data_IF_876424970497
#
_entry.id   IF_876424970497
#
_cell.length_a   1.000
_cell.length_b   1.000
_cell.length_c   1.000
_cell.angle_alpha   90.00
_cell.angle_beta   90.00
_cell.angle_gamma   90.00
#
_symmetry.space_group_name_H-M   'P 1'
#
loop_
_entity.id
_entity.type
_entity.pdbx_description
1 polymer ?
#
# COMPACT_ATOMS: atom_id res chain seq x y z
N UNK A 1 -4.87 12.24 15.95
CA UNK A 1 -6.09 12.08 14.60
C UNK A 1 -5.37 11.15 13.49
N UNK A 2 -5.85 10.42 13.29
CA UNK A 2 -5.50 8.83 12.43
C UNK A 2 -5.99 9.48 10.94
N UNK A 3 -4.98 9.81 10.49
CA UNK A 3 -5.01 9.86 8.67
C UNK A 3 -5.30 8.65 8.16
N UNK A 4 -6.78 8.27 8.16
CA UNK A 4 -7.17 7.15 7.64
C UNK A 4 -6.67 6.66 5.59
N UNK A 5 -5.81 6.05 5.45
CA UNK A 5 -6.54 5.96 3.87
C UNK A 5 -7.51 6.04 3.21
N UNK A 6 -7.71 6.65 2.50
CA UNK A 6 -9.06 7.48 1.17
C UNK A 6 -9.35 5.83 0.55
N UNK A 7 -9.65 5.09 1.30
CA UNK A 7 -10.14 3.53 1.17
C UNK A 7 -11.68 3.19 2.09
N UNK A 8 -12.46 2.69 1.41
CA UNK A 8 -13.73 2.17 2.33
C UNK A 8 -13.60 1.05 2.90
N UNK A 9 -12.07 0.21 2.51
CA UNK A 9 -11.74 -1.19 3.34
C UNK A 9 -10.49 -1.41 3.89
N UNK A 10 -10.30 -2.25 4.59
CA UNK A 10 -9.06 -2.24 5.25
C UNK A 10 -8.47 -2.69 4.22
N UNK A 11 -6.78 -2.53 4.55
CA UNK A 11 -6.10 -3.11 3.70
C UNK A 11 -5.11 -3.89 4.49
N UNK A 12 -4.55 -5.27 3.57
CA UNK A 12 -3.65 -5.99 4.02
C UNK A 12 -2.01 -6.00 3.44
N UNK A 13 -1.02 -5.38 4.08
CA UNK A 13 0.23 -5.83 3.30
C UNK A 13 0.63 -6.95 2.83
N UNK A 14 1.11 -6.48 1.24
CA UNK A 14 1.37 -8.12 0.56
C UNK A 14 3.08 -7.77 0.94
N UNK A 15 3.55 -6.73 0.53
CA UNK A 15 4.94 -6.83 0.59
C UNK A 15 6.02 -5.47 0.79
N UNK A 16 6.79 -5.51 1.37
CA UNK A 16 7.25 -3.73 1.47
C UNK A 16 8.59 -3.83 0.14
N UNK A 17 8.45 -3.07 -0.66
CA UNK A 17 9.44 -2.38 -1.59
C UNK A 17 10.90 -1.79 -0.94
N UNK A 18 10.72 -0.94 -0.16
CA UNK A 18 11.57 -0.40 0.39
C UNK A 18 11.10 0.41 1.68
N UNK A 19 12.09 0.11 2.82
CA UNK A 19 12.43 0.89 3.98
C UNK A 19 13.38 2.15 3.76
N UNK A 20 12.75 3.27 4.55
CA UNK A 20 13.92 4.35 4.72
C UNK A 20 13.59 4.54 5.98
N UNK A 21 15.10 5.01 6.35
CA UNK A 21 15.23 5.12 7.79
C UNK A 21 16.38 6.41 8.24
N UNK A 22 15.56 7.71 8.52
CA UNK A 22 16.24 8.67 9.36
C UNK A 22 16.74 8.91 10.50
N UNK A 23 17.83 8.87 11.26
CA UNK A 23 18.06 8.61 12.51
C UNK A 23 17.63 9.89 13.20
N UNK A 24 18.08 10.85 12.77
CA UNK A 24 18.31 12.41 13.33
C UNK A 24 17.06 12.48 13.32
N UNK A 25 15.41 12.21 12.77
CA UNK A 25 14.42 12.72 13.13
C UNK A 25 13.42 11.34 13.45
N UNK A 26 13.86 10.05 13.71
CA UNK A 26 13.58 9.25 13.94
C UNK A 26 12.25 8.81 13.46
N UNK A 27 12.37 8.77 11.97
CA UNK A 27 11.31 8.98 10.94
C UNK A 27 11.55 7.32 9.99
N UNK A 28 10.29 7.02 10.10
CA UNK A 28 10.62 5.38 9.11
C UNK A 28 9.44 6.02 8.20
N UNK A 29 10.02 5.55 6.80
CA UNK A 29 9.28 5.48 5.72
C UNK A 29 8.87 4.12 5.31
N UNK A 30 8.14 3.30 4.93
CA UNK A 30 7.89 2.47 4.30
C UNK A 30 6.82 2.73 2.67
N UNK A 31 7.82 2.05 1.63
CA UNK A 31 7.02 2.08 0.45
C UNK A 31 6.34 0.36 0.50
N UNK A 32 5.06 -0.17 0.58
CA UNK A 32 4.63 -0.71 0.64
C UNK A 32 3.36 -1.10 -0.17
N UNK A 33 3.52 -2.67 -1.07
CA UNK A 33 2.39 -3.22 -1.98
C UNK A 33 1.43 -3.61 -0.80
N UNK A 34 0.17 -2.87 -0.98
CA UNK A 34 -0.97 -3.67 -0.02
C UNK A 34 -2.38 -4.17 -1.41
N UNK A 35 -3.06 -4.55 -0.87
CA UNK A 35 -4.49 -4.67 -1.51
C UNK A 35 -5.70 -4.69 -0.52
N UNK A 36 -6.83 -4.65 -0.87
CA UNK A 36 -7.96 -4.15 0.40
C UNK A 36 -8.60 -5.82 0.38
N UNK A 37 -9.20 -5.88 1.60
CA UNK A 37 -9.33 -6.56 2.00
C UNK A 37 -11.15 -6.40 1.40
N UNK A 38 -12.05 -7.68 2.19
CA UNK A 38 -13.87 -7.42 2.08
C UNK A 38 -14.43 -6.72 2.86
N UNK A 39 -13.67 -6.55 4.00
CA UNK A 39 -13.96 -5.67 5.00
C UNK A 39 -13.97 -4.14 4.96
N UNK A 40 -14.92 -3.81 5.20
CA UNK A 40 -15.30 -1.95 5.05
C UNK A 40 -14.86 -1.73 6.30
N UNK A 41 -14.09 -0.41 6.45
CA UNK A 41 -13.08 0.31 7.55
C UNK A 41 -14.22 0.86 8.21
N UNK A 42 -15.32 -0.34 8.95
CA UNK A 42 -16.42 0.23 9.98
C UNK A 42 -16.06 -0.87 11.22
N UNK A 43 -16.45 0.13 12.27
CA UNK A 43 -16.42 -0.23 13.71
C UNK A 43 -17.10 -1.77 14.25
N UNK A 44 -17.32 -2.13 13.39
CA UNK A 44 -18.01 -3.71 13.35
C UNK A 44 -17.18 -4.89 13.28
N UNK A 45 -16.12 -4.74 11.88
CA UNK A 45 -15.29 -5.58 11.59
C UNK A 45 -13.89 -6.01 12.60
N UNK A 46 -13.46 -7.04 12.93
CA UNK A 46 -11.95 -7.36 13.63
C UNK A 46 -11.28 -7.24 12.18
N UNK A 47 -10.32 -6.28 12.25
CA UNK A 47 -9.56 -6.70 11.15
C UNK A 47 -8.51 -7.79 10.59
N UNK A 48 -8.30 -8.35 11.89
CA UNK A 48 -7.94 -9.59 11.48
C UNK A 48 -8.44 -10.72 11.04
N UNK A 49 -9.86 -10.83 11.34
CA UNK A 49 -10.37 -11.80 10.45
C UNK A 49 -10.87 -11.09 9.24
N UNK A 50 -10.34 -10.23 8.09
CA UNK A 50 -10.83 -9.75 7.25
C UNK A 50 -9.60 -10.63 6.05
N UNK A 51 -10.38 -11.47 5.12
CA UNK A 51 -9.80 -11.97 4.01
C UNK A 51 -9.86 -10.78 2.72
N UNK A 52 -8.55 -11.11 2.23
CA UNK A 52 -8.22 -10.62 1.01
C UNK A 52 -8.68 -10.33 -0.03
N UNK A 53 -9.38 -9.38 -0.76
CA UNK A 53 -10.28 -9.36 -1.52
C UNK A 53 -9.21 -9.72 -3.05
N UNK A 54 -9.24 -10.80 -3.50
CA UNK A 54 -8.45 -11.25 -4.73
C UNK A 54 -8.47 -10.56 -5.82
N UNK A 55 -9.53 -10.03 -6.29
CA UNK A 55 -10.02 -9.26 -7.26
C UNK A 55 -10.14 -7.48 -7.33
N UNK A 56 -9.43 -7.16 -6.48
CA UNK A 56 -9.27 -5.57 -5.57
C UNK A 56 -8.02 -5.71 -6.05
N UNK A 57 -7.62 -3.90 -6.86
CA UNK A 57 -6.26 -3.48 -7.25
C UNK A 57 -5.65 -3.62 -6.62
N UNK A 58 -4.15 -3.54 -6.66
CA UNK A 58 -2.78 -3.43 -5.77
C UNK A 58 -2.70 -2.12 -5.60
N UNK A 59 -2.52 -1.70 -4.69
CA UNK A 59 -2.45 -0.02 -3.98
C UNK A 59 -0.78 0.14 -3.57
N UNK A 60 -0.15 1.04 -4.18
CA UNK A 60 0.94 1.12 -3.83
C UNK A 60 1.11 2.39 -2.41
N UNK A 61 1.28 2.13 -1.41
CA UNK A 61 1.39 3.06 -0.25
C UNK A 61 2.80 3.51 -0.23
N UNK A 62 2.83 4.64 0.81
CA UNK A 62 4.12 5.51 1.30
C UNK A 62 3.08 5.10 2.87
N UNK A 63 4.30 4.76 4.22
CA UNK A 63 3.69 4.98 5.28
C UNK A 63 4.56 5.60 6.19
N UNK A 64 4.64 6.53 6.51
CA UNK A 64 5.38 7.35 7.40
C UNK A 64 5.47 6.98 8.69
N UNK A 65 6.09 6.71 9.54
CA UNK A 65 6.09 6.62 10.85
C UNK A 65 6.95 7.17 11.47
N UNK A 66 6.76 8.12 12.26
CA UNK A 66 7.74 9.40 13.24
C UNK A 66 7.46 9.67 14.62
N UNK A 67 8.43 9.65 15.37
CA UNK A 67 8.48 9.98 16.65
C UNK A 67 8.66 11.02 17.23
N UNK A 68 7.54 11.70 18.04
CA UNK A 68 7.97 13.13 18.41
C UNK A 68 7.68 13.38 19.71
N UNK A 69 8.44 13.86 20.53
CA UNK A 69 8.15 13.78 22.31
C UNK A 69 8.15 12.43 22.46
N UNK A 70 8.50 11.12 22.06
CA UNK A 70 8.14 9.99 22.87
C UNK A 70 7.02 9.46 21.84
N UNK A 71 6.08 9.87 21.39
CA UNK A 71 4.66 9.85 20.72
C UNK A 71 5.05 8.97 19.02
N UNK A 72 4.50 8.19 19.05
CA UNK A 72 4.38 7.67 17.46
C UNK A 72 2.99 8.28 16.76
N UNK A 73 3.23 8.77 15.62
CA UNK A 73 2.27 9.15 14.56
C UNK A 73 2.61 8.67 13.37
N UNK A 74 1.66 7.85 12.88
CA UNK A 74 1.43 7.11 11.60
C UNK A 74 0.82 7.92 10.33
N UNK A 75 1.14 8.15 9.60
CA UNK A 75 0.49 8.70 7.93
C UNK A 75 1.01 7.76 7.01
N UNK A 76 -0.26 7.68 6.04
CA UNK A 76 -0.42 6.20 5.09
C UNK A 76 -0.76 6.77 3.74
N UNK A 77 -0.27 7.29 2.77
CA UNK A 77 -0.71 7.77 1.74
C UNK A 77 -0.91 6.72 0.35
N UNK A 78 -2.11 6.66 -0.75
CA UNK A 78 -1.76 5.92 -1.42
C UNK A 78 -1.03 6.37 -2.57
N UNK A 79 0.18 6.28 -3.01
CA UNK A 79 1.13 6.66 -4.34
C UNK A 79 0.68 6.26 -5.71
N UNK A 80 -0.01 5.11 -5.70
CA UNK A 80 -0.53 4.34 -7.08
C UNK A 80 -1.22 2.79 -6.96
N UNK A 81 -1.46 2.96 -7.77
CA UNK A 81 -2.35 1.54 -8.08
C UNK A 81 -1.40 0.41 -9.37
N UNK A 82 -1.44 -0.57 -8.66
CA UNK A 82 -0.82 -1.37 -9.64
C UNK A 82 -2.24 -2.34 -9.82
N UNK A 83 -2.60 -2.42 -11.45
CA UNK A 83 -3.57 -3.14 -11.91
C UNK A 83 -2.82 -4.55 -12.27
N UNK A 84 -3.00 -5.53 -11.45
CA UNK A 84 -3.39 -6.94 -12.52
C UNK A 84 -3.03 -7.38 -13.87
N UNK A 85 -2.00 -7.51 -14.48
CA UNK A 85 -2.09 -7.65 -15.98
C UNK A 85 -2.83 -8.70 -16.04
N UNK A 86 -3.70 -8.36 -16.72
CA UNK A 86 -4.98 -8.95 -17.10
C UNK A 86 -4.61 -9.59 -18.89
N UNK A 87 -4.33 -10.59 -18.92
CA UNK A 87 -4.02 -11.80 -20.13
C UNK A 87 -5.31 -10.72 -21.11
N UNK A 88 -5.70 -10.00 -21.50
CA UNK A 88 -6.50 -9.47 -22.76
C UNK A 88 -5.65 -9.76 -23.71
N UNK A 89 -4.74 -9.73 -23.92
CA UNK A 89 -3.80 -9.75 -25.15
C UNK A 89 -3.09 -10.78 -25.39
N UNK A 90 -2.93 -11.80 -25.90
CA UNK A 90 -1.67 -12.18 -26.50
C UNK A 90 -1.63 -11.75 -27.87
N UNK A 91 -0.85 -10.52 -27.65
CA UNK A 91 0.12 -10.22 -28.24
C UNK A 91 1.52 -9.79 -28.11
N UNK A 92 2.03 -10.65 -29.09
CA UNK A 92 3.15 -11.05 -28.85
C UNK A 92 4.48 -9.90 -28.21
N UNK A 93 5.01 -10.26 -27.26
CA UNK A 93 6.50 -9.47 -26.63
C UNK A 93 7.27 -8.77 -28.02
N UNK A 94 6.74 -7.27 -28.61
CA UNK A 94 7.90 -6.93 -29.21
C UNK A 94 8.29 -6.75 -28.66
N UNK A 95 9.82 -7.29 -28.15
CA UNK A 95 11.17 -6.83 -27.65
C UNK A 95 11.86 -5.40 -27.51
N UNK A 96 11.12 -4.37 -28.36
CA UNK A 96 11.25 -3.25 -28.59
C UNK A 96 11.23 -1.95 -28.74
N UNK A 97 10.50 -1.97 -27.34
CA UNK A 97 9.97 -0.35 -26.95
C UNK A 97 11.36 -0.26 -25.17
N UNK A 98 12.56 0.75 -25.87
CA UNK A 98 13.26 1.08 -24.80
C UNK A 98 12.72 1.90 -23.20
N UNK A 99 13.23 1.70 -22.22
CA UNK A 99 12.76 2.04 -21.31
C UNK A 99 13.56 3.29 -21.02
N UNK A 100 13.18 4.93 -21.40
CA UNK A 100 13.78 5.97 -21.05
C UNK A 100 13.85 6.44 -19.98
N UNK A 101 15.15 6.63 -19.35
CA UNK A 101 15.62 6.80 -18.05
C UNK A 101 15.28 8.71 -17.56
#
# INVERSE_FOLDING_TARGET
MNNVTEGSHYVVPLQIIRAEERLYSETITLHVIVRETECPKTSEFDPKKCEVNPDADLLLMTVTQRKDEGKYTRTADVIGTIKPLTNENHGTLDKSSPIEY
#
